data_IF_997932787097
#
_entry.id   IF_997932787097
#
_cell.length_a   1.000
_cell.length_b   1.000
_cell.length_c   1.000
_cell.angle_alpha   90.00
_cell.angle_beta   90.00
_cell.angle_gamma   90.00
#
_symmetry.space_group_name_H-M   'P 1'
#
loop_
_entity.id
_entity.type
_entity.pdbx_description
1 polymer ?
#
# COMPACT_ATOMS: atom_id res chain seq x y z
N UNK A 1 9.37 -15.04 -2.59
CA UNK A 1 9.28 -14.06 -3.57
C UNK A 1 8.69 -13.17 -3.39
N UNK A 2 8.97 -12.03 -3.69
CA UNK A 2 8.09 -10.93 -3.43
C UNK A 2 8.07 -10.57 -4.77
N UNK A 3 6.57 -9.90 -5.19
CA UNK A 3 5.92 -9.18 -6.69
C UNK A 3 5.01 -8.01 -6.42
N UNK A 4 5.03 -7.22 -6.85
CA UNK A 4 4.05 -6.30 -7.66
C UNK A 4 3.32 -6.58 -8.99
N UNK A 5 2.06 -6.70 -8.62
CA UNK A 5 0.99 -7.08 -9.73
C UNK A 5 0.21 -5.69 -9.81
N UNK A 6 0.98 -4.74 -10.80
CA UNK A 6 0.31 -3.24 -11.14
C UNK A 6 -0.75 -3.12 -12.25
N UNK A 7 -1.74 -2.43 -11.81
CA UNK A 7 -2.63 -2.18 -12.70
C UNK A 7 -2.89 -0.24 -12.88
N UNK A 8 -2.67 -0.11 -14.00
CA UNK A 8 -2.48 1.81 -14.41
C UNK A 8 -3.67 2.15 -15.43
N UNK A 9 -3.71 3.38 -15.06
CA UNK A 9 -4.59 4.21 -16.51
C UNK A 9 -5.61 3.08 -17.00
N UNK A 10 -6.66 2.98 -16.20
CA UNK A 10 -7.80 2.11 -16.59
C UNK A 10 -7.23 0.95 -17.33
N UNK A 11 -6.01 0.59 -17.15
CA UNK A 11 -5.50 -0.38 -17.90
C UNK A 11 -5.19 -2.11 -17.39
N UNK A 12 -6.03 -2.98 -18.08
CA UNK A 12 -6.13 -4.40 -16.89
C UNK A 12 -4.40 -5.07 -17.30
N UNK A 13 -3.69 -4.50 -17.03
CA UNK A 13 -2.56 -4.68 -16.99
C UNK A 13 -2.41 -6.63 -16.21
N UNK A 14 -2.52 -6.77 -15.11
CA UNK A 14 -2.97 -8.04 -13.93
C UNK A 14 -4.26 -7.69 -13.74
N UNK A 15 -5.41 -8.40 -14.65
CA UNK A 15 -6.59 -8.52 -14.31
C UNK A 15 -6.56 -9.78 -12.98
N UNK A 16 -7.06 -10.19 -11.80
CA UNK A 16 -7.36 -10.87 -10.74
C UNK A 16 -6.77 -12.21 -11.06
N UNK A 17 -7.51 -12.83 -11.69
CA UNK A 17 -7.45 -14.08 -12.63
C UNK A 17 -5.97 -14.70 -13.66
N UNK A 18 -5.62 -13.29 -14.12
CA UNK A 18 -3.98 -13.64 -14.07
C UNK A 18 -2.92 -13.41 -13.42
N UNK A 19 -3.26 -12.51 -12.66
CA UNK A 19 -2.51 -13.00 -11.83
C UNK A 19 -2.62 -13.72 -10.39
N UNK A 20 -3.56 -14.56 -10.40
CA UNK A 20 -3.66 -15.98 -10.29
C UNK A 20 -2.79 -16.51 -10.98
N UNK A 21 -2.86 -16.82 -12.30
CA UNK A 21 -2.08 -17.71 -13.03
C UNK A 21 -0.86 -16.76 -12.69
N UNK A 22 -0.05 -16.33 -12.53
CA UNK A 22 1.03 -15.65 -12.39
C UNK A 22 1.88 -16.32 -10.86
N UNK A 23 1.01 -16.32 -10.02
CA UNK A 23 0.89 -17.09 -8.64
C UNK A 23 1.41 -18.53 -9.03
N UNK A 24 0.24 -18.97 -9.42
CA UNK A 24 0.54 -20.45 -10.00
C UNK A 24 2.17 -20.95 -10.16
N UNK A 25 2.11 -20.00 -11.59
CA UNK A 25 3.59 -20.38 -12.24
C UNK A 25 4.55 -20.17 -11.35
N UNK A 26 4.51 -18.76 -10.52
CA UNK A 26 5.95 -18.98 -9.51
C UNK A 26 5.71 -20.09 -8.77
N UNK A 27 4.81 -20.76 -8.30
CA UNK A 27 4.94 -21.26 -6.95
C UNK A 27 5.33 -22.74 -7.63
N UNK A 28 5.23 -23.28 -9.27
CA UNK A 28 5.40 -24.22 -10.01
C UNK A 28 7.16 -24.18 -9.92
N UNK A 29 7.79 -22.77 -10.41
CA UNK A 29 8.97 -22.77 -10.76
C UNK A 29 9.83 -22.28 -9.61
N UNK A 30 8.98 -22.37 -8.22
CA UNK A 30 9.97 -22.03 -7.21
C UNK A 30 10.18 -23.61 -6.14
N UNK A 31 9.61 -24.35 -6.45
CA UNK A 31 9.11 -25.92 -5.91
C UNK A 31 8.34 -25.60 -4.60
N UNK A 32 7.45 -24.75 -4.33
CA UNK A 32 6.04 -24.27 -3.72
C UNK A 32 6.75 -23.35 -3.06
N UNK A 33 8.24 -22.77 -2.86
CA UNK A 33 8.28 -21.09 -1.97
C UNK A 33 7.54 -19.90 -1.95
N UNK A 34 6.98 -19.97 -0.95
CA UNK A 34 6.19 -18.82 -0.79
C UNK A 34 6.42 -17.29 -1.19
N UNK A 35 5.32 -16.75 -1.11
CA UNK A 35 5.21 -15.39 -2.46
C UNK A 35 4.38 -14.76 -1.38
N UNK A 36 4.82 -13.04 -1.29
CA UNK A 36 3.91 -12.28 -0.83
C UNK A 36 3.83 -11.21 -2.49
N UNK A 37 2.61 -10.99 -2.80
CA UNK A 37 2.11 -10.32 -3.87
C UNK A 37 1.34 -8.76 -3.65
N UNK A 38 1.91 -7.53 -3.72
CA UNK A 38 1.06 -6.75 -3.66
C UNK A 38 0.41 -5.98 -5.03
N UNK A 39 -0.69 -6.14 -4.67
CA UNK A 39 -1.88 -5.69 -5.52
C UNK A 39 -1.62 -3.92 -5.85
N UNK A 40 -1.22 -3.46 -6.99
CA UNK A 40 -0.75 -1.97 -6.98
C UNK A 40 -1.98 -1.56 -7.99
N UNK A 41 -2.91 -1.00 -8.03
CA UNK A 41 -4.23 -0.57 -8.80
C UNK A 41 -5.24 -1.70 -8.28
N UNK A 42 -5.35 -1.82 -7.50
CA UNK A 42 -6.32 -2.99 -7.68
C UNK A 42 -8.12 -2.53 -7.81
N UNK A 43 -7.93 -1.07 -7.15
CA UNK A 43 -9.46 0.14 -6.76
C UNK A 43 -9.52 0.61 -8.05
N UNK A 44 -10.48 1.53 -8.22
CA UNK A 44 -10.89 2.50 -8.60
C UNK A 44 -10.26 1.89 -10.63
N UNK A 45 -9.38 3.47 -10.99
CA UNK A 45 -8.89 2.99 -12.38
C UNK A 45 -7.64 2.73 -12.19
N UNK A 46 -7.00 2.16 -11.76
CA UNK A 46 -5.94 1.54 -11.02
C UNK A 46 -5.00 2.32 -9.97
N UNK A 47 -3.62 2.37 -10.20
CA UNK A 47 -2.69 2.98 -9.53
C UNK A 47 -2.97 4.35 -9.22
N UNK A 48 -2.79 4.80 -8.14
CA UNK A 48 -2.64 6.39 -8.30
C UNK A 48 -3.97 7.33 -8.69
N UNK A 49 -5.52 6.20 -8.56
CA UNK A 49 -6.61 6.85 -9.16
C UNK A 49 -7.25 6.89 -7.55
N UNK A 50 -8.29 7.45 -7.49
CA UNK A 50 -9.42 7.26 -6.48
C UNK A 50 -9.11 7.14 -5.05
N UNK A 51 -8.29 7.69 -4.29
CA UNK A 51 -7.46 7.44 -3.24
C UNK A 51 -8.92 7.85 -2.14
N UNK A 52 -8.79 6.96 -1.37
CA UNK A 52 -9.57 6.75 -0.01
C UNK A 52 -10.89 5.98 -0.39
N UNK A 53 -11.21 5.93 -1.81
CA UNK A 53 -12.17 4.55 -2.54
C UNK A 53 -11.12 3.25 -2.23
N UNK A 54 -11.45 2.86 -0.61
CA UNK A 54 -10.62 1.72 -0.33
C UNK A 54 -11.30 0.56 -0.90
N UNK A 55 -12.70 0.59 -0.88
CA UNK A 55 -13.95 -0.83 -1.27
C UNK A 55 -14.52 -0.33 -2.83
N UNK A 56 -13.67 0.42 -3.44
CA UNK A 56 -13.50 0.87 -4.91
C UNK A 56 -13.01 -0.47 -5.77
N UNK A 57 -13.36 -1.73 -6.23
CA UNK A 57 -12.88 -2.80 -6.79
C UNK A 57 -12.75 -2.57 -8.12
N UNK A 58 -11.59 -2.42 -8.46
CA UNK A 58 -11.61 -2.22 -10.25
C UNK A 58 -12.26 -3.04 -11.08
N UNK A 59 -13.07 -2.59 -11.79
CA UNK A 59 -14.14 -3.68 -12.38
C UNK A 59 -13.49 -4.16 -14.07
N UNK A 60 -12.44 -3.32 -14.40
CA UNK A 60 -12.23 -3.58 -15.56
C UNK A 60 -11.04 -5.25 -15.57
N UNK A 61 -10.31 -4.97 -14.33
CA UNK A 61 -9.67 -5.97 -13.70
C UNK A 61 -10.69 -7.26 -13.43
N UNK A 62 -11.68 -7.38 -13.48
CA UNK A 62 -12.41 -8.72 -12.78
C UNK A 62 -13.30 -8.04 -11.62
N UNK A 63 -13.51 -7.00 -11.24
CA UNK A 63 -14.66 -7.19 -10.24
C UNK A 63 -14.34 -7.58 -8.50
N UNK A 64 -15.20 -7.79 -7.92
CA UNK A 64 -15.25 -8.13 -6.75
C UNK A 64 -14.94 -9.64 -6.40
N UNK A 65 -15.86 -10.47 -7.43
CA UNK A 65 -15.73 -11.60 -7.77
C UNK A 65 -14.66 -12.40 -8.03
N UNK A 66 -13.61 -11.99 -9.15
CA UNK A 66 -12.42 -12.33 -9.45
C UNK A 66 -11.31 -12.16 -8.24
N UNK A 67 -12.11 -10.95 -7.74
CA UNK A 67 -11.17 -10.99 -6.65
C UNK A 67 -10.61 -11.40 -5.29
N UNK A 68 -12.51 -12.25 -5.30
CA UNK A 68 -12.94 -13.05 -3.91
C UNK A 68 -12.03 -14.47 -4.30
N UNK A 69 -11.79 -14.29 -5.43
CA UNK A 69 -11.72 -16.00 -6.31
C UNK A 69 -9.62 -15.67 -6.34
N UNK A 70 -9.39 -14.28 -6.56
CA UNK A 70 -7.92 -14.51 -6.31
C UNK A 70 -7.57 -15.31 -5.03
N UNK A 71 -7.95 -14.44 -3.65
CA UNK A 71 -7.84 -14.41 -2.36
C UNK A 71 -8.29 -15.62 -1.75
N UNK A 72 -9.28 -16.49 -2.22
CA UNK A 72 -9.16 -17.55 -1.93
C UNK A 72 -8.41 -18.75 -2.52
N UNK A 73 -7.82 -18.95 -3.85
CA UNK A 73 -7.15 -19.95 -4.46
C UNK A 73 -5.47 -19.88 -4.47
N UNK A 74 -5.32 -18.22 -3.95
CA UNK A 74 -4.10 -18.23 -3.65
C UNK A 74 -3.16 -18.69 -2.60
N UNK A 75 -3.98 -18.75 -1.55
CA UNK A 75 -3.62 -19.50 -0.32
C UNK A 75 -3.01 -20.55 -0.74
N UNK A 76 -3.87 -21.24 -1.52
CA UNK A 76 -3.48 -22.60 -1.90
C UNK A 76 -1.81 -22.92 -2.57
N UNK A 77 -1.24 -21.94 -3.34
CA UNK A 77 0.43 -22.06 -3.46
C UNK A 77 1.16 -21.10 -2.51
N UNK A 78 0.61 -21.20 -1.24
CA UNK A 78 1.23 -20.22 -0.24
C UNK A 78 2.07 -18.56 -0.46
N UNK A 79 0.76 -18.05 -1.18
CA UNK A 79 0.42 -16.70 -1.33
C UNK A 79 0.37 -16.09 -0.67
N UNK A 80 0.90 -14.73 -0.17
CA UNK A 80 0.41 -13.48 0.77
C UNK A 80 -0.33 -12.63 -0.56
N UNK A 81 -1.53 -12.38 -0.14
CA UNK A 81 -2.00 -10.87 -1.11
C UNK A 81 -2.05 -9.90 -0.45
N UNK A 82 -1.98 -8.44 -0.78
CA UNK A 82 -1.82 -7.47 -0.07
C UNK A 82 -2.43 -6.21 -1.23
N UNK A 83 -2.56 -4.98 -0.75
CA UNK A 83 -3.13 -4.33 -1.77
C UNK A 83 -2.44 -2.82 -1.23
N UNK A 84 -2.12 -2.25 -2.16
CA UNK A 84 -1.46 -0.64 -2.26
C UNK A 84 -2.74 0.17 -2.51
N UNK A 85 -2.54 0.89 -1.05
CA UNK A 85 -3.46 2.27 -0.87
C UNK A 85 -2.52 3.61 -0.37
N UNK A 86 -3.54 4.64 -0.55
CA UNK A 86 -2.75 5.91 -0.03
C UNK A 86 -3.86 6.28 1.03
N UNK A 87 -3.23 6.75 2.18
CA UNK A 87 -3.93 7.62 3.18
C UNK A 87 -3.47 8.81 3.75
N UNK A 88 -2.87 9.81 2.56
CA UNK A 88 -2.83 10.78 2.44
C UNK A 88 -3.21 12.08 1.95
N UNK A 89 -3.48 11.30 0.50
CA UNK A 89 -3.59 12.04 -0.25
C UNK A 89 -5.23 12.03 -0.78
N UNK A 90 -5.45 12.40 -1.69
CA UNK A 90 -6.95 12.62 -2.04
C UNK A 90 -6.92 12.89 -3.75
N UNK A 91 -7.74 12.67 -4.63
CA UNK A 91 -8.19 12.75 -6.05
C UNK A 91 -9.86 13.66 -5.85
N UNK A 92 -10.09 14.78 -6.97
CA UNK A 92 -11.63 14.99 -7.32
C UNK A 92 -12.22 14.44 -7.52
N UNK A 93 -12.10 13.13 -8.05
CA UNK A 93 -13.19 12.10 -8.22
C UNK A 93 -13.40 10.96 -7.10
N UNK A 94 -12.53 11.39 -5.94
CA UNK A 94 -12.80 10.53 -4.97
C UNK A 94 -14.35 10.85 -4.65
N UNK A 95 -15.30 9.70 -4.16
CA UNK A 95 -16.52 9.89 -2.92
C UNK A 95 -16.31 10.82 -1.57
N UNK A 96 -15.23 10.47 -1.40
CA UNK A 96 -14.61 11.31 -0.06
C UNK A 96 -13.90 12.38 -0.37
N UNK A 97 -13.87 13.14 -1.41
CA UNK A 97 -12.97 14.38 -1.70
C UNK A 97 -13.72 15.35 -1.43
N UNK A 98 -13.64 16.25 -0.20
CA UNK A 98 -14.18 17.49 0.15
C UNK A 98 -13.15 18.65 0.34
N UNK A 99 -13.73 19.76 0.64
CA UNK A 99 -12.60 20.95 1.27
C UNK A 99 -11.81 20.43 2.61
N UNK A 100 -12.97 20.22 3.94
CA UNK A 100 -12.81 19.71 5.20
C UNK A 100 -11.71 19.27 5.18
N UNK A 101 -11.60 17.65 4.10
CA UNK A 101 -10.57 17.04 4.25
C UNK A 101 -9.03 17.26 3.55
N UNK A 102 -8.97 18.29 2.79
CA UNK A 102 -8.06 18.55 2.05
C UNK A 102 -7.07 19.87 3.07
N UNK A 103 -5.52 19.41 2.64
CA UNK A 103 -4.58 20.19 3.48
C UNK A 103 -4.50 21.23 3.34
N UNK A 104 -3.97 22.15 3.68
CA UNK A 104 -3.58 23.50 3.00
C UNK A 104 -2.63 24.37 3.72
N UNK A 105 -1.74 24.69 2.45
CA UNK A 105 -0.70 25.50 3.32
C UNK A 105 -0.71 26.74 4.32
N UNK A 106 -0.12 27.53 4.68
CA UNK A 106 -0.15 28.60 5.64
C UNK A 106 -0.94 29.98 4.84
N UNK A 107 -0.47 29.89 3.97
CA UNK A 107 -1.22 31.29 2.99
C UNK A 107 -2.17 30.54 2.03
N UNK A 108 -3.19 29.51 2.24
CA UNK A 108 -4.33 28.94 1.70
C UNK A 108 -4.39 28.46 0.98
N UNK A 109 -3.57 28.06 -0.05
CA UNK A 109 -2.94 26.93 -1.02
C UNK A 109 -3.24 25.88 -0.68
N UNK A 110 -3.89 24.65 -1.50
CA UNK A 110 -3.38 23.20 -1.26
C UNK A 110 -2.21 22.50 -1.26
N UNK A 111 -1.96 21.98 -0.41
CA UNK A 111 -1.05 21.23 -0.03
C UNK A 111 -1.20 20.23 -1.49
N UNK A 112 -0.45 20.32 -2.04
CA UNK A 112 -0.14 18.91 -3.55
C UNK A 112 0.72 18.52 -2.87
N UNK A 113 0.13 17.32 -3.75
CA UNK A 113 0.94 15.63 -3.44
C UNK A 113 1.69 14.99 -4.31
N UNK A 114 1.40 14.17 -5.16
CA UNK A 114 2.14 12.83 -6.24
C UNK A 114 1.36 13.69 -7.06
N UNK A 115 2.69 14.12 -8.27
CA UNK A 115 0.89 14.22 -9.69
C UNK A 115 1.69 13.01 -10.57
N UNK A 116 1.04 11.99 -11.19
CA UNK A 116 1.46 11.01 -11.80
C UNK A 116 0.94 11.20 -13.33
N UNK A 117 -0.74 10.67 -13.29
CA UNK A 117 -1.89 10.91 -13.87
C UNK A 117 -2.84 11.98 -13.81
N UNK A 118 -2.80 12.24 -12.31
CA UNK A 118 -3.45 13.44 -11.58
C UNK A 118 -3.02 14.26 -10.62
N UNK A 119 -3.36 15.30 -10.56
CA UNK A 119 -2.73 15.96 -9.32
C UNK A 119 -2.96 15.60 -8.10
N UNK A 120 -2.52 14.62 -7.18
CA UNK A 120 -2.96 14.54 -6.01
C UNK A 120 -3.04 15.69 -4.79
N UNK A 121 -3.72 16.12 -4.46
CA UNK A 121 -4.04 16.84 -3.06
C UNK A 121 -3.85 16.14 -1.41
N UNK A 122 -2.79 16.39 -0.86
CA UNK A 122 -2.57 15.72 0.37
C UNK A 122 -4.07 16.40 1.50
N UNK A 123 -4.42 15.70 2.22
CA UNK A 123 -4.98 15.55 2.90
C UNK A 123 -4.37 15.91 4.45
N UNK A 124 -5.35 16.68 5.33
CA UNK A 124 -5.52 16.50 6.78
C UNK A 124 -5.87 14.81 7.57
N UNK A 125 -4.91 14.71 7.76
CA UNK A 125 -4.89 12.81 8.14
C UNK A 125 -5.35 13.21 9.50
N UNK A 126 -5.64 13.62 10.38
CA UNK A 126 -5.58 13.89 12.26
C UNK A 126 -7.45 13.92 11.39
N UNK A 127 -7.89 15.42 10.62
CA UNK A 127 -9.08 15.18 10.32
C UNK A 127 -10.01 13.77 9.67
N UNK A 128 -9.33 13.27 8.83
CA UNK A 128 -9.72 11.82 8.21
C UNK A 128 -10.07 10.98 9.39
N UNK A 129 -8.88 10.77 9.61
CA UNK A 129 -9.11 9.94 11.54
C UNK A 129 -10.06 10.14 12.25
N UNK A 130 -10.66 11.16 12.51
CA UNK A 130 -12.10 11.52 13.23
C UNK A 130 -13.32 11.48 11.96
N UNK A 131 -13.04 11.64 11.02
CA UNK A 131 -14.34 11.69 10.23
C UNK A 131 -14.15 10.24 8.90
N UNK A 132 -13.94 9.39 9.51
CA UNK A 132 -14.41 7.96 8.85
C UNK A 132 -13.04 7.23 8.03
N UNK A 133 -12.27 7.80 8.30
CA UNK A 133 -11.32 6.69 8.08
C UNK A 133 -11.03 5.05 8.53
N UNK A 134 -11.40 4.57 9.63
CA UNK A 134 -11.63 3.19 9.82
C UNK A 134 -13.28 2.85 9.22
N UNK A 135 -14.18 3.71 9.24
CA UNK A 135 -15.24 2.79 8.38
C UNK A 135 -14.80 2.32 6.76
N UNK A 136 -13.49 2.98 5.96
CA UNK A 136 -13.57 2.95 5.18
C UNK A 136 -12.98 1.34 5.24
N UNK A 137 -11.53 1.44 5.66
CA UNK A 137 -11.80 -0.38 6.41
C UNK A 137 -12.57 -1.19 6.78
N UNK A 138 -13.46 -0.92 7.18
CA UNK A 138 -14.73 -1.86 8.06
C UNK A 138 -15.40 -2.41 6.12
N UNK A 139 -15.49 -0.73 5.73
CA UNK A 139 -16.31 -1.24 3.81
C UNK A 139 -15.27 -2.43 2.88
N UNK A 140 -13.90 -1.57 2.96
CA UNK A 140 -13.34 -2.96 2.18
C UNK A 140 -13.42 -4.12 2.95
N UNK A 141 -13.44 -4.54 4.11
CA UNK A 141 -13.27 -5.63 5.06
C UNK A 141 -14.41 -6.87 4.48
N UNK A 142 -15.79 -5.97 5.01
CA UNK A 142 -17.15 -6.70 4.13
C UNK A 142 -17.19 -6.92 3.29
N UNK A 143 -16.58 -6.14 2.26
CA UNK A 143 -16.35 -6.59 0.70
C UNK A 143 -15.91 -7.34 0.30
N UNK A 144 -14.54 -7.40 0.73
CA UNK A 144 -13.74 -8.77 -0.08
C UNK A 144 -14.02 -9.76 1.37
N UNK A 145 -14.41 -9.40 2.60
CA UNK A 145 -14.29 -10.62 3.57
C UNK A 145 -12.81 -11.41 4.34
N UNK A 146 -13.01 -12.65 4.39
CA UNK A 146 -11.11 -12.50 5.04
C UNK A 146 -10.39 -13.55 3.94
N UNK A 147 -9.12 -13.27 4.44
CA UNK A 147 -7.97 -13.81 3.68
C UNK A 147 -6.85 -12.99 2.44
N UNK A 148 -7.31 -11.59 2.65
CA UNK A 148 -6.72 -10.75 1.99
C UNK A 148 -5.69 -10.68 3.58
N UNK A 149 -3.86 -10.26 3.13
CA UNK A 149 -3.35 -10.70 4.44
C UNK A 149 -2.56 -9.10 4.72
N UNK A 150 -2.21 -8.37 4.07
CA UNK A 150 -1.72 -6.88 4.34
C UNK A 150 -2.20 -5.74 3.68
N UNK A 151 -1.96 -4.86 4.62
CA UNK A 151 -2.33 -3.33 3.49
C UNK A 151 -0.61 -2.62 3.31
N UNK A 152 -0.56 -2.33 2.12
CA UNK A 152 0.42 -1.30 1.98
C UNK A 152 0.20 -0.28 1.64
N UNK A 153 0.86 0.92 2.68
CA UNK A 153 0.14 2.48 2.91
C UNK A 153 1.74 2.96 1.88
N UNK A 154 0.84 3.66 0.73
CA UNK A 154 2.29 4.57 0.04
C UNK A 154 2.01 5.82 0.72
N UNK A 155 3.02 6.78 0.40
CA UNK A 155 3.36 8.07 0.69
C UNK A 155 3.14 7.95 2.39
N UNK A 156 3.29 7.44 3.17
CA UNK A 156 2.95 7.38 4.74
C UNK A 156 4.74 6.97 5.22
N UNK A 157 4.99 7.44 6.06
CA UNK A 157 5.91 7.41 6.99
C UNK A 157 7.44 8.36 6.87
N UNK A 158 7.49 9.50 5.67
CA UNK A 158 8.18 10.28 5.10
C UNK A 158 8.23 11.59 5.73
N UNK A 159 7.00 12.38 7.20
CA UNK A 159 6.46 13.10 8.00
C UNK A 159 6.33 14.42 6.56
N UNK A 160 6.35 13.95 5.23
CA UNK A 160 5.49 14.88 4.35
C UNK A 160 3.98 15.13 4.36
N UNK A 161 3.30 14.00 4.45
CA UNK A 161 1.90 13.72 4.21
C UNK A 161 1.03 13.74 5.70
N UNK A 162 1.64 14.71 6.67
CA UNK A 162 0.73 14.79 7.80
C UNK A 162 1.19 14.16 9.02
N UNK A 163 1.75 12.50 8.35
CA UNK A 163 1.77 11.47 9.65
C UNK A 163 3.33 11.92 10.85
N UNK A 164 3.06 13.06 11.38
CA UNK A 164 4.05 13.66 12.28
C UNK A 164 4.59 12.87 12.79
N UNK A 165 5.06 11.53 13.18
CA UNK A 165 5.39 11.16 14.04
C UNK A 165 5.03 9.69 14.28
N UNK A 166 5.25 8.92 15.27
CA UNK A 166 4.95 7.50 15.16
C UNK A 166 3.36 7.03 15.70
N UNK A 167 2.75 8.89 16.51
CA UNK A 167 1.86 8.45 17.01
C UNK A 167 0.68 8.12 15.84
N UNK A 168 0.69 8.92 14.97
CA UNK A 168 0.00 9.19 13.71
C UNK A 168 -0.23 7.36 13.02
N UNK A 169 1.23 7.17 12.72
CA UNK A 169 1.65 5.64 12.20
C UNK A 169 1.24 4.51 13.32
N UNK A 170 0.84 4.54 14.26
CA UNK A 170 0.60 3.48 15.49
C UNK A 170 -0.87 3.63 15.30
N UNK A 171 -1.64 4.89 15.34
CA UNK A 171 -3.07 4.45 15.19
C UNK A 171 -3.51 3.88 13.88
N UNK A 172 -3.10 4.37 12.12
CA UNK A 172 -3.48 3.64 10.83
C UNK A 172 -3.05 2.28 11.52
N UNK A 173 -1.64 2.14 11.63
CA UNK A 173 -1.60 0.01 11.87
C UNK A 173 -2.71 -0.29 13.05
N UNK A 174 -3.27 0.40 14.15
CA UNK A 174 -3.92 -0.39 15.05
C UNK A 174 -5.32 -0.25 13.78
N UNK A 175 -5.89 0.71 13.22
CA UNK A 175 -6.84 0.32 12.09
C UNK A 175 -7.32 -0.63 11.70
N UNK A 176 -5.53 -0.93 10.56
CA UNK A 176 -5.39 -2.04 9.94
C UNK A 176 -5.46 -3.12 10.52
N UNK A 177 -4.89 -3.52 11.42
CA UNK A 177 -4.54 -4.58 12.10
C UNK A 177 -6.10 -4.97 12.95
N UNK A 178 -6.83 -4.13 13.11
CA UNK A 178 -8.55 -4.42 14.11
C UNK A 178 -8.88 -5.42 12.14
N UNK A 179 -8.82 -5.18 11.37
CA UNK A 179 -9.11 -5.47 10.11
C UNK A 179 -8.91 -7.18 9.99
N UNK A 180 -7.69 -7.29 10.99
CA UNK A 180 -6.96 -8.89 10.60
C UNK A 180 -5.94 -8.68 9.87
N UNK A 181 -6.05 -7.24 9.12
CA UNK A 181 -4.33 -7.27 8.25
C UNK A 181 -3.04 -7.10 8.70
N UNK A 182 -2.35 -7.19 8.34
CA UNK A 182 -0.53 -6.74 8.50
C UNK A 182 -0.78 -5.16 7.95
N UNK A 183 0.05 -4.41 8.47
CA UNK A 183 0.30 -3.37 8.28
C UNK A 183 1.93 -3.42 7.17
N UNK A 184 2.26 -2.45 6.32
CA UNK A 184 2.89 -2.37 5.43
C UNK A 184 3.21 -0.89 5.01
N UNK A 185 4.53 -0.42 4.99
CA UNK A 185 4.49 1.32 4.60
C UNK A 185 5.47 1.55 3.93
N UNK A 186 5.71 2.35 3.35
CA UNK A 186 6.40 2.45 1.58
C UNK A 186 7.87 3.10 2.77
N UNK A 187 7.83 3.95 3.80
CA UNK A 187 8.83 4.59 4.65
C UNK A 187 9.93 4.24 5.34
N UNK A 188 10.61 4.26 6.21
CA UNK A 188 11.06 3.51 7.50
C UNK A 188 10.49 4.55 8.67
N UNK A 189 10.37 5.54 8.64
CA UNK A 189 10.36 7.07 9.49
C UNK A 189 8.90 6.74 10.20
N UNK A 190 9.32 6.37 12.08
CA UNK A 190 7.80 5.96 12.35
C UNK A 190 6.85 5.43 12.02
N UNK A 191 7.63 4.17 11.28
CA UNK A 191 6.59 3.29 11.41
C UNK A 191 7.31 1.99 11.24
N UNK A 192 8.48 1.77 11.95
CA UNK A 192 9.32 0.68 12.23
C UNK A 192 8.62 -0.50 13.19
N UNK A 193 8.12 -0.26 14.32
CA UNK A 193 7.61 -1.10 14.86
C UNK A 193 6.29 -1.33 14.62
N UNK A 194 5.27 -1.07 13.69
CA UNK A 194 3.93 -1.22 13.05
C UNK A 194 3.63 -1.93 11.95
N UNK A 195 5.20 -1.70 11.15
CA UNK A 195 5.05 -2.14 10.08
C UNK A 195 5.40 -3.68 9.70
N UNK A 196 4.89 -4.86 8.86
CA UNK A 196 5.44 -5.68 8.97
C UNK A 196 6.61 -5.70 7.56
N UNK A 197 6.48 -4.78 7.33
CA UNK A 197 7.88 -4.26 6.14
C UNK A 197 7.59 -3.24 5.41
N UNK A 198 8.90 -2.77 5.00
CA UNK A 198 9.03 -1.14 4.64
C UNK A 198 9.26 -1.29 3.31
N UNK A 199 8.71 -1.03 2.18
CA UNK A 199 9.09 -0.97 0.68
C UNK A 199 10.27 -0.28 0.27
N UNK A 200 10.79 0.85 0.80
CA UNK A 200 12.05 1.08 0.05
C UNK A 200 13.26 1.33 1.42
N UNK A 201 13.04 0.81 2.46
CA UNK A 201 13.85 0.40 3.45
C UNK A 201 15.65 -0.17 2.66
N UNK A 202 15.19 -1.15 2.10
CA UNK A 202 16.33 -1.56 1.38
C UNK A 202 16.54 -0.58 0.08
N UNK A 203 16.33 -0.10 -0.56
CA UNK A 203 16.79 1.18 -1.46
C UNK A 203 18.05 1.72 -0.75
N UNK A 204 19.41 1.44 -1.70
CA UNK A 204 20.35 2.59 -2.00
C UNK A 204 20.49 4.19 -1.91
N UNK A 205 19.22 4.03 -2.58
CA UNK A 205 19.70 5.71 -3.84
C UNK A 205 18.36 6.16 -3.26
N UNK A 206 17.17 5.77 -3.48
CA UNK A 206 15.71 6.25 -3.16
C UNK A 206 15.57 7.10 -2.08
N UNK A 207 15.44 8.38 -2.05
CA UNK A 207 15.26 9.71 -0.98
C UNK A 207 16.80 9.56 -0.40
N UNK A 208 18.21 8.52 -0.82
CA UNK A 208 19.30 8.88 -0.61
C UNK A 208 19.69 9.32 1.15
N UNK A 209 18.59 8.72 2.13
CA UNK A 209 18.87 9.16 3.44
C UNK A 209 18.68 8.15 4.39
N UNK A 210 18.37 8.66 5.81
CA UNK A 210 18.81 7.55 7.18
C UNK A 210 17.61 6.97 7.09
N UNK A 211 16.15 7.50 6.27
CA UNK A 211 15.02 6.65 7.06
C UNK A 211 14.53 5.74 5.57
N UNK A 212 15.42 5.57 4.95
CA UNK A 212 15.01 4.73 3.34
C UNK A 212 16.29 4.31 2.96
N UNK A 213 16.07 2.98 2.92
CA UNK A 213 17.35 2.57 2.24
C UNK A 213 18.33 1.47 3.09
N UNK A 214 19.17 1.05 3.08
CA UNK A 214 20.18 -0.01 3.80
C UNK A 214 21.36 0.93 4.82
N UNK A 215 21.51 1.89 4.74
CA UNK A 215 22.03 2.36 5.58
C UNK A 215 21.24 2.92 6.88
N UNK A 216 19.85 3.32 6.49
CA UNK A 216 18.84 3.34 7.40
C UNK A 216 19.10 2.70 9.09
N UNK A 217 19.00 3.08 10.17
CA UNK A 217 19.92 3.03 11.09
C UNK A 217 18.44 1.93 11.73
N UNK A 218 17.36 2.04 10.93
CA UNK A 218 16.16 1.24 11.64
C UNK A 218 16.70 -0.17 10.87
N UNK A 219 17.05 -0.13 9.81
CA UNK A 219 17.45 -1.86 9.03
C UNK A 219 18.36 -2.92 9.73
N UNK A 220 18.84 -2.30 10.75
CA UNK A 220 19.93 -3.02 11.40
C UNK A 220 19.10 -3.37 12.60
N UNK A 221 18.03 -3.45 13.19
CA UNK A 221 16.86 -3.71 14.07
C UNK A 221 15.86 -4.36 13.12
N UNK A 222 15.37 -4.17 12.14
CA UNK A 222 14.26 -4.46 11.54
C UNK A 222 15.10 -5.45 10.36
N UNK A 223 14.93 -6.98 10.56
CA UNK A 223 14.94 -7.64 9.06
C UNK A 223 14.11 -7.34 8.19
N UNK A 224 14.42 -6.44 6.96
CA UNK A 224 13.58 -6.21 5.96
C UNK A 224 14.10 -7.18 4.77
N UNK A 225 12.57 -7.93 4.41
CA UNK A 225 12.18 -8.88 3.04
C UNK A 225 12.90 -7.99 1.97
N UNK A 226 12.76 -7.27 1.63
CA UNK A 226 13.36 -6.67 0.35
C UNK A 226 14.34 -6.13 0.66
N UNK A 227 15.24 -5.84 2.06
CA UNK A 227 16.20 -5.81 1.54
C UNK A 227 17.13 -7.32 1.46
N UNK A 228 16.83 -8.27 1.81
CA UNK A 228 17.02 -9.74 1.75
C UNK A 228 16.78 -9.82 0.13
N UNK A 229 16.06 -9.58 -0.25
CA UNK A 229 15.37 -9.68 -1.64
C UNK A 229 16.85 -8.66 -3.00
N UNK A 230 16.95 -7.87 -2.63
CA UNK A 230 18.09 -7.45 -2.99
C UNK A 230 19.42 -7.58 -2.83
N UNK A 231 20.09 -8.32 -2.36
CA UNK A 231 21.36 -8.41 -2.01
C UNK A 231 22.16 -8.84 -2.77
N UNK A 232 21.43 -9.44 -3.90
CA UNK A 232 22.36 -9.85 -5.04
C UNK A 232 22.89 -8.21 -5.80
N UNK A 233 21.94 -7.41 -6.01
CA UNK A 233 21.91 -6.16 -6.98
C UNK A 233 23.13 -5.31 -5.79
N UNK A 234 23.22 -5.59 -4.47
CA UNK A 234 24.36 -5.14 -3.70
C UNK A 234 25.51 -5.55 -3.39
N UNK A 235 26.21 -5.52 -4.50
CA UNK A 235 27.55 -6.04 -4.80
C UNK A 235 28.90 -5.31 -4.11
N UNK A 236 28.68 -4.41 -3.92
CA UNK A 236 29.49 -3.43 -3.19
C UNK A 236 29.57 -3.67 -1.16
N UNK A 237 29.03 -4.81 -1.03
CA UNK A 237 28.92 -5.65 0.12
C UNK A 237 30.09 -6.26 0.36
#
# INVERSE_FOLDING_TARGET
AYRIAMNFGSQAQNPFLMTLDGIKKINLHTDGLGQGVLLKGYGSEGHDSGHLNYADIGKRIGGVEDFKTLIEKAKKYGAHLGIHVNASETYPESKYFNEKILRKNPDGSYSYGWNWLDQGINIDTAYDLAHGRLARWEDLKKKLGEGLDFIYVDVWGNGQSGDNGAWATHVLAKEINKQGWRFAIEWGHGGEYDSTFQHWAADLTYGGYTNKGINSAITRFIRNHQKDSWVGDYRSY
#
